data_IF_629783878570
#
_entry.id   IF_629783878570
#
_cell.length_a   1.000
_cell.length_b   1.000
_cell.length_c   1.000
_cell.angle_alpha   90.00
_cell.angle_beta   90.00
_cell.angle_gamma   90.00
#
_symmetry.space_group_name_H-M   'P 1'
#
loop_
_entity.id
_entity.type
_entity.pdbx_description
1 polymer ?
#
# COMPACT_ATOMS: atom_id res chain seq x y z
N UNK A 1 -15.48 -19.52 8.30
CA UNK A 1 -16.23 -18.57 9.23
C UNK A 1 -15.22 -18.53 10.52
N UNK A 2 -13.93 -17.16 10.49
CA UNK A 2 -13.78 -17.21 11.86
C UNK A 2 -12.65 -15.57 11.75
N UNK A 3 -13.40 -14.56 11.98
CA UNK A 3 -12.63 -13.59 12.02
C UNK A 3 -13.14 -13.05 13.23
N UNK A 4 -11.97 -12.46 14.32
CA UNK A 4 -12.41 -11.23 15.13
C UNK A 4 -12.11 -10.20 14.45
N UNK A 5 -13.49 -9.05 14.09
CA UNK A 5 -13.50 -7.79 13.47
C UNK A 5 -12.45 -6.43 14.32
N UNK A 6 -12.00 -7.12 15.30
CA UNK A 6 -10.43 -6.11 15.93
C UNK A 6 -9.90 -6.93 16.08
N UNK A 7 -8.47 -5.95 15.91
CA UNK A 7 -6.98 -6.35 16.79
C UNK A 7 -6.75 -5.49 17.31
N UNK A 8 -6.14 -6.06 18.71
CA UNK A 8 -5.60 -4.64 19.22
C UNK A 8 -4.08 -5.11 19.60
N UNK A 9 -3.36 -4.52 20.11
CA UNK A 9 -1.75 -5.66 20.30
C UNK A 9 -1.51 -6.30 19.95
N UNK A 10 -1.68 -6.78 18.62
CA UNK A 10 -1.35 -8.53 18.09
C UNK A 10 -0.13 -8.43 17.17
N UNK A 11 0.29 -9.65 17.18
CA UNK A 11 1.46 -10.03 15.54
C UNK A 11 0.55 -10.64 14.74
N UNK A 12 0.05 -10.38 13.20
CA UNK A 12 -0.17 -11.08 12.50
C UNK A 12 0.35 -11.73 11.31
N UNK A 13 0.53 -12.72 11.68
CA UNK A 13 1.36 -13.55 10.30
C UNK A 13 0.80 -14.59 9.71
N UNK A 14 1.10 -14.24 8.10
CA UNK A 14 0.82 -15.43 7.50
C UNK A 14 1.99 -15.79 6.42
N UNK A 15 2.02 -16.87 6.26
CA UNK A 15 2.90 -17.13 5.30
C UNK A 15 2.58 -17.73 4.29
N UNK A 16 1.62 -18.55 3.68
CA UNK A 16 1.39 -18.20 2.36
C UNK A 16 -0.52 -18.27 2.69
N UNK A 17 -1.06 -17.79 1.55
CA UNK A 17 -2.55 -17.35 1.42
C UNK A 17 -2.53 -17.10 -0.44
N UNK A 18 -3.83 -18.47 -0.39
CA UNK A 18 -3.63 -18.42 -1.60
C UNK A 18 -5.28 -18.73 -2.14
N UNK A 19 -5.58 -18.63 -3.59
CA UNK A 19 -6.99 -18.31 -3.48
C UNK A 19 -8.43 -17.79 -2.23
N UNK A 20 -7.74 -17.02 -1.68
CA UNK A 20 -8.71 -16.58 -0.22
C UNK A 20 -9.05 -15.02 -0.17
N UNK A 21 -10.05 -14.33 0.87
CA UNK A 21 -9.82 -13.33 0.91
C UNK A 21 -9.55 -13.03 2.30
N UNK A 22 -9.06 -11.74 2.66
CA UNK A 22 -8.47 -11.34 4.08
C UNK A 22 -9.88 -10.21 3.84
N UNK A 23 -9.95 -10.16 4.98
CA UNK A 23 -10.86 -8.63 5.99
C UNK A 23 -10.08 -8.38 7.11
N UNK A 24 -10.07 -7.12 7.55
CA UNK A 24 -10.14 -6.93 8.78
C UNK A 24 -10.60 -5.85 9.15
N UNK A 25 -11.45 -5.54 10.00
CA UNK A 25 -12.51 -4.24 9.93
C UNK A 25 -11.40 -3.05 10.68
N UNK A 26 -11.10 -3.17 11.92
CA UNK A 26 -10.25 -2.49 12.74
C UNK A 26 -9.07 -2.97 13.45
N UNK A 27 -8.22 -2.23 13.07
CA UNK A 27 -6.53 -2.51 13.28
C UNK A 27 -6.08 -1.53 13.97
N UNK A 28 -5.02 -2.46 15.64
CA UNK A 28 -5.22 -0.79 16.24
C UNK A 28 -3.55 -1.84 17.26
N UNK A 29 -2.42 -0.63 17.14
CA UNK A 29 -0.96 -1.14 17.86
C UNK A 29 -0.57 -2.34 17.36
N UNK A 30 -0.42 -2.98 16.01
CA UNK A 30 -0.40 -4.39 15.40
C UNK A 30 0.72 -4.07 14.49
N UNK A 31 1.66 -5.89 14.18
CA UNK A 31 2.18 -5.91 13.19
C UNK A 31 1.38 -6.74 12.70
N UNK A 32 1.38 -6.70 11.01
CA UNK A 32 0.85 -7.16 9.86
C UNK A 32 1.90 -7.89 9.05
N UNK A 33 1.95 -8.95 8.29
CA UNK A 33 2.94 -10.02 8.12
C UNK A 33 2.44 -10.72 7.03
N UNK A 34 2.39 -10.72 5.81
CA UNK A 34 1.84 -11.69 4.79
C UNK A 34 3.36 -11.91 3.71
N UNK A 35 3.69 -12.94 3.79
CA UNK A 35 5.13 -13.44 3.27
C UNK A 35 4.69 -13.50 1.40
N UNK A 36 3.64 -14.73 1.35
CA UNK A 36 3.41 -14.89 0.14
C UNK A 36 1.81 -14.77 -0.54
N UNK A 37 1.20 -14.25 -1.16
CA UNK A 37 -0.06 -13.79 -1.37
C UNK A 37 0.02 -14.26 -2.90
N UNK A 38 -1.14 -15.37 -3.11
CA UNK A 38 -1.78 -15.41 -4.66
C UNK A 38 -3.01 -15.71 -4.75
N UNK A 39 -3.52 -15.00 -5.91
CA UNK A 39 -4.84 -14.80 -6.14
C UNK A 39 -6.18 -15.00 -5.45
N UNK A 40 -5.14 -13.64 -4.51
CA UNK A 40 -5.81 -13.19 -3.16
C UNK A 40 -6.31 -11.59 -3.11
N UNK A 41 -7.60 -11.45 -2.22
CA UNK A 41 -7.98 -10.13 -1.70
C UNK A 41 -8.12 -9.99 -0.73
N UNK A 42 -7.25 -8.75 -0.04
CA UNK A 42 -6.87 -8.09 0.84
C UNK A 42 -7.62 -7.37 1.28
N UNK A 43 -8.79 -6.51 2.45
CA UNK A 43 -9.11 -5.50 2.61
C UNK A 43 -9.07 -5.30 4.22
N UNK A 44 -8.83 -3.83 4.41
CA UNK A 44 -8.21 -3.73 5.86
C UNK A 44 -8.90 -2.61 6.18
N UNK A 45 -9.72 -2.05 6.74
CA UNK A 45 -10.94 -1.09 6.86
C UNK A 45 -10.37 0.63 7.73
N UNK A 46 -9.94 0.15 8.72
CA UNK A 46 -9.17 0.94 9.64
C UNK A 46 -8.17 0.48 10.25
N UNK A 47 -7.10 1.16 10.33
CA UNK A 47 -5.77 1.18 10.76
C UNK A 47 -5.00 1.86 11.43
N UNK A 48 -4.82 2.08 12.69
CA UNK A 48 -4.12 2.95 13.56
C UNK A 48 -3.02 1.82 13.46
N UNK A 49 -1.87 3.55 14.45
CA UNK A 49 -0.39 2.38 15.40
C UNK A 49 -0.11 1.57 14.41
N UNK A 50 -0.16 0.91 13.05
CA UNK A 50 -0.12 -0.35 12.32
C UNK A 50 1.48 -0.66 11.58
N UNK A 51 2.03 -1.43 11.64
CA UNK A 51 3.61 -1.48 10.46
C UNK A 51 2.58 -2.88 9.68
N UNK A 52 2.58 -2.89 8.42
CA UNK A 52 2.17 -3.95 7.67
C UNK A 52 2.88 -4.19 6.71
N UNK A 53 3.36 -5.13 6.38
CA UNK A 53 4.30 -5.90 5.45
C UNK A 53 3.61 -6.86 4.42
N UNK A 54 3.75 -6.55 3.45
CA UNK A 54 3.30 -7.59 2.55
C UNK A 54 4.80 -8.00 0.94
N UNK A 55 5.21 -8.86 1.34
CA UNK A 55 6.53 -9.76 0.77
C UNK A 55 6.41 -9.86 -0.99
N UNK A 56 5.46 -10.95 -1.26
CA UNK A 56 5.38 -11.40 -2.37
C UNK A 56 4.39 -11.53 -2.36
N UNK A 57 3.16 -10.55 -3.72
CA UNK A 57 1.83 -10.30 -4.42
C UNK A 57 1.51 -10.92 -5.68
N UNK A 58 1.24 -11.92 -5.74
CA UNK A 58 0.54 -12.10 -7.67
C UNK A 58 -0.52 -12.19 -7.73
N UNK A 59 -1.28 -11.66 -8.48
CA UNK A 59 -2.56 -11.61 -9.35
C UNK A 59 -3.78 -11.77 -8.11
N UNK A 60 -3.53 -10.13 -7.95
CA UNK A 60 -4.35 -9.98 -5.89
C UNK A 60 -5.02 -8.53 -6.27
N UNK A 61 -5.54 -8.20 -4.93
CA UNK A 61 -6.27 -7.00 -4.77
C UNK A 61 -5.97 -6.53 -3.42
N UNK A 62 -5.76 -5.03 -3.19
CA UNK A 62 -5.30 -4.79 -2.09
C UNK A 62 -5.79 -3.86 -2.17
N UNK A 63 -6.70 -3.68 -0.72
CA UNK A 63 -7.23 -2.41 -0.71
C UNK A 63 -7.38 -1.91 0.90
N UNK A 64 -6.92 -0.76 1.13
CA UNK A 64 -6.49 -0.02 2.49
C UNK A 64 -7.40 0.79 2.57
N UNK A 65 -8.50 1.13 3.45
CA UNK A 65 -9.78 2.53 3.78
C UNK A 65 -8.99 3.79 4.12
N UNK A 66 -8.36 3.45 5.59
CA UNK A 66 -8.01 4.70 6.20
C UNK A 66 -7.56 4.50 7.65
N UNK A 67 -5.85 4.97 7.76
CA UNK A 67 -4.75 4.37 8.20
C UNK A 67 -4.05 6.35 8.55
N UNK A 68 -4.00 5.65 9.68
CA UNK A 68 -3.18 6.84 10.75
C UNK A 68 -2.01 6.07 10.95
N UNK A 69 -1.20 7.46 10.77
CA UNK A 69 -0.07 6.80 11.71
C UNK A 69 0.88 5.71 11.72
N UNK A 70 0.91 4.96 10.73
CA UNK A 70 1.49 3.51 10.15
C UNK A 70 2.70 3.70 8.98
N UNK A 71 2.86 2.63 9.12
CA UNK A 71 4.14 2.50 7.63
C UNK A 71 3.48 1.10 6.67
N UNK A 72 3.72 1.26 6.03
CA UNK A 72 2.68 -0.03 5.02
C UNK A 72 4.42 -0.37 3.96
N UNK A 73 4.56 -1.36 3.92
CA UNK A 73 6.04 -1.54 3.18
C UNK A 73 5.27 -3.39 2.35
N UNK A 74 5.25 -2.64 1.18
CA UNK A 74 4.91 -4.05 -0.08
C UNK A 74 6.36 -3.78 -0.89
N UNK A 75 6.51 -5.84 -1.21
CA UNK A 75 8.05 -5.99 -1.62
C UNK A 75 8.11 -6.15 -3.22
N UNK A 76 7.84 -7.34 -3.07
CA UNK A 76 7.37 -7.96 -4.69
C UNK A 76 6.06 -7.98 -5.02
N UNK A 77 5.10 -7.16 -6.20
CA UNK A 77 3.68 -7.00 -6.68
C UNK A 77 3.89 -7.20 -8.02
N UNK A 78 3.09 -8.27 -8.37
CA UNK A 78 3.46 -8.69 -10.07
C UNK A 78 1.75 -8.95 -10.44
N UNK A 79 0.89 -8.47 -11.42
CA UNK A 79 -0.42 -8.21 -12.35
C UNK A 79 -1.29 -8.23 -11.20
N UNK A 80 -0.85 -6.67 -10.09
CA UNK A 80 -2.23 -6.40 -9.16
C UNK A 80 -2.68 -5.26 -8.96
N UNK A 81 -3.43 -4.97 -7.96
CA UNK A 81 -4.02 -3.89 -8.23
C UNK A 81 -4.17 -3.19 -6.82
N UNK A 82 -3.66 -2.10 -6.50
CA UNK A 82 -3.43 -1.62 -4.96
C UNK A 82 -4.05 -0.10 -4.75
N UNK A 83 -5.00 -0.56 -4.22
CA UNK A 83 -5.54 0.76 -3.40
C UNK A 83 -5.57 1.59 -2.26
N UNK A 84 -5.42 2.58 -2.22
CA UNK A 84 -5.17 3.53 -0.96
C UNK A 84 -5.78 4.31 -0.64
N UNK A 85 -7.07 4.34 -0.02
CA UNK A 85 -8.10 5.66 0.39
C UNK A 85 -7.90 7.17 1.32
N UNK A 86 -7.70 6.64 2.30
CA UNK A 86 -7.36 7.83 3.21
C UNK A 86 -5.91 7.28 4.21
N UNK A 87 -4.86 8.20 4.21
CA UNK A 87 -3.96 7.96 4.52
C UNK A 87 -3.06 9.35 5.25
N UNK A 88 -2.78 9.43 6.69
CA UNK A 88 -2.69 10.32 7.61
C UNK A 88 -1.25 10.24 8.15
N UNK A 89 -0.38 11.09 8.22
CA UNK A 89 0.69 10.58 8.84
C UNK A 89 1.61 9.16 8.89
N UNK A 90 1.89 9.19 7.88
CA UNK A 90 2.80 7.79 7.48
C UNK A 90 3.47 7.27 6.30
N UNK A 91 4.30 6.21 6.26
CA UNK A 91 5.30 5.69 5.55
C UNK A 91 5.13 5.28 4.48
N UNK A 92 4.76 4.86 3.64
CA UNK A 92 4.34 4.13 2.23
C UNK A 92 5.57 3.84 1.15
N UNK A 93 5.95 2.40 1.60
CA UNK A 93 6.98 2.22 0.31
C UNK A 93 6.84 0.90 -0.51
N UNK A 94 6.42 1.58 -1.74
CA UNK A 94 6.88 -0.02 -2.70
C UNK A 94 7.83 -0.24 -3.62
N UNK A 95 8.48 -1.14 -3.52
CA UNK A 95 9.66 -1.78 -3.99
C UNK A 95 10.10 -2.21 -5.31
N UNK A 96 9.86 -3.32 -5.90
CA UNK A 96 9.19 -3.94 -7.34
C UNK A 96 8.07 -4.06 -7.48
N UNK A 97 7.67 -3.42 -8.72
CA UNK A 97 6.34 -3.28 -8.98
C UNK A 97 5.98 -3.71 -10.45
N UNK A 98 5.19 -4.95 -11.18
CA UNK A 98 5.46 -4.97 -12.29
C UNK A 98 3.75 -4.67 -12.75
N UNK A 99 3.18 -4.77 -14.20
CA UNK A 99 2.14 -5.06 -14.45
C UNK A 99 0.79 -5.00 -13.84
N UNK A 100 0.91 -3.45 -12.96
CA UNK A 100 -0.17 -3.36 -12.26
C UNK A 100 -0.62 -1.85 -12.01
N UNK A 101 -1.83 -1.96 -11.08
CA UNK A 101 -2.17 -0.49 -11.02
C UNK A 101 -2.36 -0.14 -9.51
N UNK A 102 -1.76 0.97 -8.91
CA UNK A 102 -1.85 1.83 -7.87
C UNK A 102 -2.80 3.25 -7.73
N UNK A 103 -3.26 2.98 -7.03
CA UNK A 103 -3.99 4.15 -6.31
C UNK A 103 -4.20 4.77 -5.09
N UNK A 104 -3.67 5.82 -4.82
CA UNK A 104 -3.69 6.52 -3.66
C UNK A 104 -4.42 7.99 -4.06
N UNK A 105 -5.64 8.23 -3.01
CA UNK A 105 -6.69 8.27 -2.74
C UNK A 105 -6.08 9.48 -1.13
N UNK A 106 -6.68 10.90 -1.16
CA UNK A 106 -6.56 11.46 0.34
C UNK A 106 -5.46 11.50 1.16
N UNK A 107 -4.18 11.54 0.69
CA UNK A 107 -2.91 11.18 1.28
C UNK A 107 -2.57 12.77 2.12
N UNK A 108 -2.17 12.44 3.16
CA UNK A 108 -1.94 14.08 4.05
C UNK A 108 -0.45 14.03 5.17
N UNK A 109 0.34 14.82 4.97
CA UNK A 109 1.70 14.40 6.18
C UNK A 109 2.35 12.81 5.61
N UNK A 110 2.33 12.39 4.57
CA UNK A 110 2.83 10.74 4.12
C UNK A 110 4.43 10.92 3.36
N UNK A 111 5.16 10.03 3.68
CA UNK A 111 6.11 10.07 2.85
C UNK A 111 5.82 8.64 1.78
N UNK A 112 6.16 8.64 0.22
CA UNK A 112 5.67 7.89 -0.23
C UNK A 112 7.29 7.46 -1.46
N UNK A 113 7.72 6.12 -1.18
CA UNK A 113 8.67 5.86 -1.97
C UNK A 113 8.84 4.98 -2.98
N UNK A 114 8.45 4.93 -4.25
CA UNK A 114 8.51 3.94 -5.14
C UNK A 114 9.53 3.75 -5.90
N UNK A 115 10.57 2.67 -5.79
CA UNK A 115 11.76 2.05 -6.05
C UNK A 115 11.80 1.59 -7.76
N UNK A 116 11.84 0.63 -7.57
CA UNK A 116 11.75 -0.19 -9.12
C UNK A 116 9.77 -0.47 -9.64
N UNK A 117 9.46 0.34 -10.47
CA UNK A 117 7.96 0.57 -11.20
C UNK A 117 7.86 0.19 -12.52
N UNK A 118 7.26 -0.76 -13.64
CA UNK A 118 7.69 -1.05 -14.65
C UNK A 118 6.22 -0.99 -15.06
N UNK A 119 5.86 -1.12 -15.92
CA UNK A 119 4.49 -1.43 -16.94
C UNK A 119 2.69 -0.99 -15.62
N UNK A 120 3.42 -0.21 -15.32
CA UNK A 120 2.58 0.32 -14.10
C UNK A 120 1.58 1.22 -14.44
N UNK A 121 0.29 1.47 -13.89
CA UNK A 121 -0.60 3.05 -13.81
C UNK A 121 -0.62 3.58 -12.45
N UNK A 122 -0.14 4.61 -12.01
CA UNK A 122 -0.37 5.08 -10.99
C UNK A 122 -0.67 6.46 -10.75
N UNK A 123 -1.90 6.41 -10.33
CA UNK A 123 -3.19 7.80 -9.72
C UNK A 123 -3.00 8.20 -8.40
N UNK A 124 -2.31 9.28 -8.46
CA UNK A 124 -2.39 9.94 -7.20
C UNK A 124 -3.81 11.32 -7.30
N UNK A 125 -4.30 10.83 -6.58
CA UNK A 125 -5.65 12.12 -6.81
C UNK A 125 -4.92 13.32 -5.67
N UNK A 126 -5.69 13.62 -4.59
CA UNK A 126 -5.24 14.50 -3.48
C UNK A 126 -4.27 14.16 -2.56
N UNK A 127 -3.13 14.68 -2.75
CA UNK A 127 -1.75 14.39 -1.69
C UNK A 127 -1.47 16.08 -1.03
N UNK A 128 -1.22 16.32 -0.04
CA UNK A 128 -0.97 17.07 0.73
C UNK A 128 0.08 16.95 1.85
N UNK A 129 1.06 17.94 1.57
CA UNK A 129 2.25 17.94 2.80
C UNK A 129 2.87 16.82 2.86
N UNK A 130 3.29 15.96 1.43
CA UNK A 130 3.61 14.50 1.71
C UNK A 130 5.16 14.93 0.89
N UNK A 131 6.10 14.21 1.04
CA UNK A 131 7.24 13.59 -0.01
C UNK A 131 7.07 12.55 -0.85
N UNK A 132 7.17 12.66 -2.16
CA UNK A 132 6.93 11.33 -2.87
C UNK A 132 8.55 11.40 -3.82
N UNK A 133 9.04 10.01 -3.68
CA UNK A 133 10.75 9.77 -4.38
C UNK A 133 10.38 8.61 -5.34
N UNK A 134 10.60 8.88 -6.45
CA UNK A 134 10.78 8.02 -7.45
C UNK A 134 12.10 7.45 -7.78
N UNK A 135 12.41 6.36 -8.12
CA UNK A 135 13.77 5.57 -8.51
C UNK A 135 13.64 5.23 -9.70
N UNK A 136 13.76 3.69 -10.30
CA UNK A 136 13.53 3.39 -11.45
C UNK A 136 12.19 3.16 -11.94
N UNK A 137 11.43 3.84 -12.50
CA UNK A 137 10.34 3.77 -13.71
C UNK A 137 10.89 3.92 -14.88
N UNK A 138 9.38 2.88 -15.56
CA UNK A 138 9.71 1.93 -16.66
C UNK A 138 8.44 2.20 -17.27
N UNK A 139 7.70 2.14 -18.76
CA UNK A 139 6.46 2.18 -19.29
C UNK A 139 5.32 2.12 -18.65
N UNK A 140 5.53 3.15 -17.25
CA UNK A 140 4.62 3.48 -16.11
C UNK A 140 4.17 5.03 -16.66
N UNK A 141 2.86 5.20 -16.44
CA UNK A 141 1.91 6.26 -16.57
C UNK A 141 1.57 6.89 -15.05
N UNK A 142 2.04 8.14 -14.61
CA UNK A 142 1.74 8.89 -13.28
C UNK A 142 0.88 9.56 -13.56
N UNK A 143 -0.45 9.51 -13.49
CA UNK A 143 -1.54 10.81 -13.36
C UNK A 143 -1.83 11.29 -11.66
N UNK A 144 -1.44 12.85 -11.76
CA UNK A 144 -1.76 13.57 -10.49
C UNK A 144 -2.84 14.64 -10.73
N UNK A 145 -3.86 14.73 -10.08
CA UNK A 145 -4.68 15.59 -10.02
C UNK A 145 -4.47 16.63 -8.84
N UNK A 146 -4.75 16.64 -7.99
CA UNK A 146 -4.46 18.03 -7.01
C UNK A 146 -3.34 17.54 -6.13
N UNK A 147 -2.42 18.14 -6.00
CA UNK A 147 -0.96 18.11 -5.02
C UNK A 147 -0.62 19.27 -4.66
N UNK A 148 -0.66 19.37 -3.53
CA UNK A 148 -0.45 20.83 -2.75
C UNK A 148 0.66 19.69 -1.63
N UNK A 149 1.70 21.43 -1.24
CA UNK A 149 2.89 21.45 -0.52
C UNK A 149 4.12 20.03 -0.71
N UNK A 150 3.77 19.71 -1.28
CA UNK A 150 4.31 18.09 -1.88
C UNK A 150 5.66 18.22 -2.53
N UNK A 151 6.59 17.39 -1.69
CA UNK A 151 8.19 17.63 -2.13
C UNK A 151 7.98 16.45 -3.41
N UNK A 152 7.97 16.86 -4.26
CA UNK A 152 8.68 15.17 -5.44
C UNK A 152 10.11 15.36 -5.51
N UNK A 153 10.87 14.77 -5.73
CA UNK A 153 12.12 13.95 -5.56
C UNK A 153 12.30 12.72 -7.09
N UNK A 154 12.41 13.68 -7.76
CA UNK A 154 12.77 12.32 -9.79
C UNK A 154 14.16 11.70 -9.19
N UNK A 155 14.13 10.57 -9.14
CA UNK A 155 15.89 9.93 -9.60
C UNK A 155 15.86 10.07 -10.71
N UNK A 156 16.86 11.19 -11.08
CA UNK A 156 17.00 11.31 -12.69
C UNK A 156 17.65 9.67 -13.60
N UNK A 157 16.83 9.94 -14.27
CA UNK A 157 17.29 8.60 -15.33
C UNK A 157 17.39 8.72 -16.58
#
# INVERSE_FOLDING_TARGET
MLKPNSCKHHHIQFLLEKDTVIRLDTIEDTIIRLDTIEDTIIRLDTIEDTNIRLDTIENSAIRLDTIENSAIRLDTIENSAIRLDTIENSAIRLDTIENSAIRLDSIEDTIICLDTIEDTNIRLDTIENSAIRLDTIEDTIICLDTIEDTKNLLGYY
#
